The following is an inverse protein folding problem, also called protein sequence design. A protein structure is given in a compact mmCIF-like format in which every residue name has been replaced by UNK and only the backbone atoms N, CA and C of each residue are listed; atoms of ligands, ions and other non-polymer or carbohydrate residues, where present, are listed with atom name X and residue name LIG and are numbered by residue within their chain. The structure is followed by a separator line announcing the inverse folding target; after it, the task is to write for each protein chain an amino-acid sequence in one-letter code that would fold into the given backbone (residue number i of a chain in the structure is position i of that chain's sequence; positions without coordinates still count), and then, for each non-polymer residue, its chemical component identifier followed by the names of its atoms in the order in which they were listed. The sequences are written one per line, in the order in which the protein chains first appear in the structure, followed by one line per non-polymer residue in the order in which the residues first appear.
data_IF_569666160527
#
_entry.id   IF_569666160527
#
_cell.length_a   1.000
_cell.length_b   1.000
_cell.length_c   1.000
_cell.angle_alpha   90.00
_cell.angle_beta   90.00
_cell.angle_gamma   90.00
#
_symmetry.space_group_name_H-M   'P 1'
#
loop_
_entity.id
_entity.type
_entity.pdbx_description
1 polymer ?
#
# COMPACT_ATOMS: atom_id res chain seq x y z
N UNK A 1 16.71 10.05 -2.63
CA UNK A 1 15.26 10.37 -1.75
C UNK A 1 14.47 10.94 -3.13
N UNK A 2 13.46 10.24 -3.45
CA UNK A 2 12.62 10.27 -4.16
C UNK A 2 11.78 11.74 -4.70
N UNK A 3 11.75 12.66 -5.68
CA UNK A 3 11.44 14.06 -5.61
C UNK A 3 10.06 14.18 -5.12
N UNK A 4 9.42 13.50 -4.61
CA UNK A 4 8.08 13.28 -4.02
C UNK A 4 8.42 13.79 -1.99
N UNK A 5 8.94 12.96 -1.71
CA UNK A 5 9.47 13.03 -0.90
C UNK A 5 10.27 13.93 0.26
N UNK A 6 11.08 14.67 -1.18
CA UNK A 6 11.63 15.69 -1.06
C UNK A 6 10.97 16.87 -0.71
N UNK A 7 9.91 17.20 -1.73
CA UNK A 7 8.85 18.18 -1.23
C UNK A 7 8.33 17.98 -0.11
N UNK A 8 7.60 16.87 0.87
CA UNK A 8 7.31 16.76 1.96
C UNK A 8 8.40 17.70 2.89
N UNK A 9 9.34 16.95 2.77
CA UNK A 9 10.35 17.52 3.86
C UNK A 9 10.63 19.12 3.77
N UNK A 10 10.94 19.36 2.46
CA UNK A 10 10.62 20.93 2.37
C UNK A 10 9.48 21.92 2.73
N UNK A 11 8.40 21.39 2.43
CA UNK A 11 7.10 21.92 2.69
C UNK A 11 6.60 22.30 4.04
N UNK A 12 6.83 20.88 5.19
CA UNK A 12 6.61 20.54 6.67
C UNK A 12 7.60 21.66 7.15
N UNK A 13 9.00 21.60 6.57
CA UNK A 13 9.90 22.01 7.62
C UNK A 13 10.07 23.48 7.29
N UNK A 14 9.24 24.19 6.33
CA UNK A 14 9.02 25.83 5.84
C UNK A 14 7.90 25.72 6.74
N UNK A 15 6.96 25.25 6.86
CA UNK A 15 5.78 26.09 7.78
C UNK A 15 5.72 25.58 9.20
N UNK A 16 7.12 25.10 9.79
CA UNK A 16 7.17 24.71 10.93
C UNK A 16 7.08 26.43 12.00
N UNK A 17 7.89 27.03 11.73
CA UNK A 17 8.33 28.39 12.27
C UNK A 17 6.89 29.42 12.12
N UNK A 18 6.42 29.33 11.06
CA UNK A 18 4.88 30.27 10.57
C UNK A 18 3.99 29.82 11.86
N UNK A 19 3.47 28.50 11.27
CA UNK A 19 2.58 27.89 12.50
C UNK A 19 3.17 28.34 13.99
N UNK A 20 4.38 27.99 14.31
CA UNK A 20 4.55 28.53 16.05
C UNK A 20 4.66 29.69 16.20
N UNK A 21 4.68 30.29 15.62
CA UNK A 21 5.18 31.94 15.56
C UNK A 21 3.55 32.44 15.46
N UNK A 22 2.77 32.46 14.36
CA UNK A 22 1.04 32.50 14.79
C UNK A 22 0.13 31.68 16.63
N UNK A 23 0.96 30.88 16.67
CA UNK A 23 0.36 29.96 18.21
C UNK A 23 0.59 30.67 18.98
N UNK A 24 1.52 30.98 18.79
CA UNK A 24 2.50 31.80 20.05
C UNK A 24 1.75 33.22 20.01
N UNK A 25 1.56 34.19 18.85
CA UNK A 25 1.47 35.10 19.10
C UNK A 25 -0.15 35.02 19.65
N UNK A 26 -1.49 34.10 19.26
CA UNK A 26 -2.37 34.02 19.67
C UNK A 26 -3.08 34.12 21.09
N UNK A 27 -1.81 33.66 21.68
CA UNK A 27 -1.21 33.57 23.14
C UNK A 27 -0.76 34.78 23.71
N UNK A 28 -0.50 36.28 23.06
CA UNK A 28 0.61 37.35 23.46
C UNK A 28 2.14 36.90 23.97
N UNK A 29 2.40 35.59 23.31
CA UNK A 29 3.79 35.26 23.50
C UNK A 29 4.84 35.26 22.53
N UNK A 30 5.79 35.81 22.45
CA UNK A 30 6.84 34.99 21.75
C UNK A 30 7.54 33.72 21.76
N UNK A 31 7.52 32.91 20.65
CA UNK A 31 8.07 32.04 20.72
C UNK A 31 10.14 31.77 20.72
N UNK A 32 10.30 31.18 21.58
CA UNK A 32 11.57 31.21 22.25
C UNK A 32 12.63 31.06 20.43
N UNK A 33 13.31 31.67 19.79
CA UNK A 33 14.18 31.30 18.66
C UNK A 33 14.85 29.97 19.08
N UNK A 34 15.61 28.93 20.17
CA UNK A 34 15.93 28.35 20.49
C UNK A 34 15.17 27.02 20.54
N UNK A 35 13.69 27.25 21.00
CA UNK A 35 12.84 26.26 20.59
C UNK A 35 12.43 25.98 19.03
N UNK A 36 11.83 27.23 18.75
CA UNK A 36 11.61 27.28 16.93
C UNK A 36 12.83 26.39 16.67
N UNK A 37 14.32 26.51 16.25
CA UNK A 37 15.34 26.11 15.64
C UNK A 37 15.63 24.35 16.13
N UNK A 38 15.05 24.07 17.62
CA UNK A 38 15.01 22.86 17.84
C UNK A 38 14.32 21.93 17.22
N UNK A 39 13.01 22.43 17.26
CA UNK A 39 11.84 21.52 16.78
C UNK A 39 11.95 21.60 15.20
N UNK A 40 12.45 22.81 14.46
CA UNK A 40 12.52 22.99 13.12
C UNK A 40 13.52 21.55 12.63
N UNK A 41 14.66 21.81 13.60
CA UNK A 41 15.42 20.69 13.22
C UNK A 41 15.49 19.37 13.32
N UNK A 42 14.56 18.87 14.55
CA UNK A 42 14.07 17.92 14.81
C UNK A 42 12.93 17.42 13.78
N UNK A 43 11.99 18.04 13.32
CA UNK A 43 11.29 17.46 12.44
C UNK A 43 11.50 17.68 11.09
N UNK A 44 12.56 17.59 10.70
CA UNK A 44 13.21 17.91 9.33
C UNK A 44 14.06 16.33 9.71
N UNK A 45 14.99 16.19 10.52
CA UNK A 45 15.36 14.84 10.21
C UNK A 45 14.56 13.70 10.55
N UNK A 46 13.60 14.16 11.86
CA UNK A 46 12.59 13.12 11.29
C UNK A 46 11.66 12.93 10.24
N UNK A 47 11.27 13.82 9.47
CA UNK A 47 10.89 13.31 8.24
C UNK A 47 11.89 12.80 7.16
N UNK A 48 13.32 13.04 7.25
CA UNK A 48 14.01 12.69 6.32
C UNK A 48 14.17 11.24 6.78
N UNK A 49 13.93 10.70 8.36
CA UNK A 49 13.70 9.29 8.53
C UNK A 49 12.95 8.47 8.17
N UNK A 50 11.90 8.92 8.38
CA UNK A 50 10.47 8.49 7.73
C UNK A 50 9.81 7.95 6.46
N UNK A 51 10.79 8.88 5.15
CA UNK A 51 10.79 9.43 4.19
C UNK A 51 11.36 8.56 3.76
N UNK A 52 12.63 8.28 4.11
CA UNK A 52 13.58 6.96 3.68
C UNK A 52 12.81 5.43 3.95
N UNK A 53 12.18 5.40 4.61
CA UNK A 53 11.42 3.94 4.52
C UNK A 53 10.70 3.91 3.58
N UNK A 54 10.47 2.34 3.31
CA UNK A 54 9.62 2.09 1.93
C UNK A 54 8.26 2.35 2.72
N UNK A 55 6.81 2.31 2.06
CA UNK A 55 5.47 2.79 2.73
C UNK A 55 5.08 1.89 3.56
N UNK A 56 5.33 1.00 2.98
CA UNK A 56 5.18 -0.82 3.77
C UNK A 56 5.82 -0.37 5.01
N UNK A 57 6.85 -0.04 5.46
CA UNK A 57 7.24 0.61 7.11
C UNK A 57 6.93 1.93 7.80
N UNK A 58 6.51 2.39 7.27
CA UNK A 58 6.12 3.82 7.07
C UNK A 58 4.88 3.87 8.22
N UNK A 59 5.01 3.26 9.62
CA UNK A 59 3.90 3.45 10.54
C UNK A 59 3.19 4.87 11.09
N UNK A 60 3.65 5.82 10.53
CA UNK A 60 3.17 7.09 10.79
C UNK A 60 3.46 7.89 9.83
N UNK A 61 2.21 9.02 9.90
CA UNK A 61 2.44 10.21 8.61
C UNK A 61 3.45 11.14 8.90
N UNK A 62 3.86 12.13 7.93
CA UNK A 62 4.06 13.29 7.94
C UNK A 62 3.68 14.42 8.75
N UNK A 63 2.01 14.43 9.30
CA UNK A 63 1.28 15.34 10.16
C UNK A 63 1.47 15.50 11.53
N UNK A 64 1.78 13.31 11.54
CA UNK A 64 1.82 12.82 13.33
C UNK A 64 3.64 13.40 13.54
N UNK A 65 4.46 13.11 12.47
CA UNK A 65 5.89 13.81 12.63
C UNK A 65 5.92 15.29 13.37
N UNK A 66 5.03 16.16 12.61
CA UNK A 66 4.43 17.70 12.65
C UNK A 66 4.00 17.85 14.09
N UNK A 67 3.18 16.98 14.61
CA UNK A 67 2.39 17.12 15.68
C UNK A 67 3.56 16.78 17.13
N UNK A 68 4.43 15.48 16.75
CA UNK A 68 5.19 15.11 17.53
C UNK A 68 6.48 16.17 18.18
N UNK A 69 6.68 17.57 17.18
CA UNK A 69 7.70 18.41 17.25
C UNK A 69 6.97 19.64 18.05
N UNK A 70 5.93 19.75 18.09
CA UNK A 70 5.53 20.69 18.77
C UNK A 70 5.68 20.02 20.82
N UNK A 71 6.60 19.18 20.81
CA UNK A 71 6.64 18.60 22.22
C UNK A 71 8.13 19.75 22.76
N UNK A 72 8.41 20.61 21.46
CA UNK A 72 9.86 21.34 22.40
C UNK A 72 8.97 22.60 22.57
N UNK A 73 8.22 23.02 22.23
CA UNK A 73 7.24 24.41 22.46
C UNK A 73 6.47 23.93 24.03
N UNK A 74 5.84 22.56 23.34
CA UNK A 74 5.19 22.18 24.87
C UNK A 74 5.75 22.21 26.32
N UNK A 75 7.08 21.57 26.25
CA UNK A 75 8.35 21.70 27.31
C UNK A 75 8.39 23.12 27.74
N UNK A 76 8.76 23.82 26.43
CA UNK A 76 9.20 25.46 27.42
C UNK A 76 8.10 25.84 27.68
N UNK A 77 6.77 26.01 27.19
CA UNK A 77 5.70 26.66 28.16
C UNK A 77 5.34 26.06 29.67
N UNK A 78 5.34 24.77 29.77
CA UNK A 78 5.61 24.18 30.85
C UNK A 78 6.49 24.44 31.94
N UNK A 79 7.65 24.57 31.08
CA UNK A 79 8.90 24.72 32.14
C UNK A 79 8.97 26.75 32.52
N UNK A 80 8.04 27.22 31.68
CA UNK A 80 7.56 28.77 32.01
C UNK A 80 7.01 29.07 33.02
N UNK A 81 5.92 27.77 33.37
CA UNK A 81 4.70 27.50 34.38
C UNK A 81 3.82 28.14 34.05
N UNK A 82 3.21 28.25 32.24
CA UNK A 82 1.81 28.47 32.28
C UNK A 82 1.05 27.31 32.53
N UNK A 83 0.22 27.50 32.93
CA UNK A 83 -0.86 26.75 33.33
C UNK A 83 -1.67 26.15 32.11
N UNK A 84 -1.45 24.47 32.02
CA UNK A 84 -2.22 23.91 31.07
C UNK A 84 -3.88 24.65 31.01
N UNK A 85 -4.03 24.56 29.56
CA UNK A 85 -5.94 24.98 29.41
C UNK A 85 -6.53 24.15 29.51
N UNK A 86 -7.61 23.96 30.18
CA UNK A 86 -8.65 23.31 29.72
C UNK A 86 -8.99 22.61 28.43
N UNK A 87 -8.73 21.25 27.97
CA UNK A 87 -8.80 20.62 26.80
C UNK A 87 -9.91 19.71 26.36
N UNK A 88 -10.24 20.14 25.50
CA UNK A 88 -11.73 19.13 24.93
C UNK A 88 -11.37 17.62 25.15
N UNK A 89 -12.33 16.49 25.71
CA UNK A 89 -11.74 15.40 25.76
C UNK A 89 -11.46 14.83 24.89
N UNK A 90 -11.66 14.55 23.63
CA UNK A 90 -12.15 14.30 22.25
C UNK A 90 -10.76 14.60 21.53
N UNK A 91 -10.26 15.91 21.83
CA UNK A 91 -9.07 16.82 21.31
C UNK A 91 -7.62 16.12 21.91
N UNK A 92 -7.79 15.71 23.43
CA UNK A 92 -6.80 15.58 24.94
C UNK A 92 -6.88 13.70 23.92
N UNK A 93 -7.51 13.02 23.63
CA UNK A 93 -7.59 11.63 23.67
C UNK A 93 -6.98 11.46 21.95
N UNK A 94 -6.86 12.70 21.12
CA UNK A 94 -6.59 12.16 19.73
C UNK A 94 -4.93 12.73 19.94
N UNK A 95 -4.57 13.54 20.73
CA UNK A 95 -3.36 14.31 20.71
C UNK A 95 -2.65 14.27 22.65
N UNK A 96 -2.65 13.30 22.74
CA UNK A 96 -2.32 13.14 24.19
C UNK A 96 -1.20 13.83 24.91
N UNK A 97 -0.26 14.01 24.04
CA UNK A 97 1.33 14.98 24.34
C UNK A 97 1.16 16.16 23.83
N UNK A 98 -0.24 16.98 23.61
CA UNK A 98 -0.42 18.28 22.95
C UNK A 98 -1.17 18.96 24.63
N UNK A 99 -0.58 18.97 25.40
CA UNK A 99 -1.11 19.73 26.70
C UNK A 99 -1.18 21.17 26.55
N UNK A 100 -0.99 21.90 25.50
CA UNK A 100 -1.20 23.02 25.38
C UNK A 100 -1.70 23.89 23.86
N UNK A 101 -2.22 22.43 23.58
CA UNK A 101 -3.11 22.89 22.13
C UNK A 101 -2.50 23.14 21.16
N UNK A 102 -1.06 23.34 21.06
CA UNK A 102 0.30 24.14 20.02
C UNK A 102 -0.11 22.91 18.51
N UNK A 103 -0.52 21.91 18.82
CA UNK A 103 -0.11 20.71 17.50
C UNK A 103 -1.31 21.02 16.62
N UNK A 104 -1.23 21.37 15.01
CA UNK A 104 -2.01 21.18 14.14
C UNK A 104 -3.12 20.08 14.51
N UNK A 105 -4.69 20.83 13.92
CA UNK A 105 -5.41 19.31 13.50
C UNK A 105 -5.41 18.70 12.49
N UNK A 106 -4.59 19.57 11.17
CA UNK A 106 -4.49 19.19 10.00
C UNK A 106 -3.50 19.59 9.68
N UNK A 107 -3.02 19.58 8.46
CA UNK A 107 -1.70 19.57 7.12
C UNK A 107 -3.06 21.06 6.76
N UNK A 108 -3.57 20.85 6.51
CA UNK A 108 -4.60 22.45 6.04
C UNK A 108 -3.68 23.62 6.76
N UNK A 109 -3.93 23.86 8.26
CA UNK A 109 -3.31 24.63 9.02
C UNK A 109 -1.68 25.14 9.15
N UNK A 110 -0.98 24.35 8.09
CA UNK A 110 0.55 24.79 7.93
C UNK A 110 0.50 25.10 6.92
N UNK A 111 -0.75 25.67 5.96
CA UNK A 111 -0.40 26.60 4.41
C UNK A 111 -0.48 25.18 3.69
N UNK A 112 -0.96 26.15 2.01
CA UNK A 112 -1.23 25.27 0.73
C UNK A 112 -0.14 23.90 0.79
N UNK A 113 1.01 24.84 0.45
CA UNK A 113 2.35 23.86 0.00
C UNK A 113 2.21 22.25 0.74
N UNK A 114 2.42 22.83 2.48
CA UNK A 114 2.45 21.91 3.01
C UNK A 114 1.20 20.92 3.22
N UNK A 115 -0.52 20.96 2.45
CA UNK A 115 -1.41 20.61 2.47
C UNK A 115 -1.17 19.76 1.18
N UNK A 116 -0.80 19.92 0.12
CA UNK A 116 -0.76 19.93 -1.27
C UNK A 116 0.44 18.81 -1.02
N UNK A 117 2.05 19.26 -0.53
CA UNK A 117 2.76 17.73 -0.40
C UNK A 117 1.82 16.40 0.15
N UNK A 118 1.16 17.23 1.55
CA UNK A 118 0.76 16.03 2.38
C UNK A 118 -0.39 14.48 1.47
N UNK A 119 -0.87 15.64 0.86
CA UNK A 119 -1.70 14.87 -0.42
C UNK A 119 -1.39 13.87 -1.35
N UNK A 120 -0.06 14.36 -1.96
CA UNK A 120 0.77 13.79 -2.95
C UNK A 120 1.22 12.68 -2.00
N UNK A 121 1.80 13.09 -0.99
CA UNK A 121 2.75 11.72 -0.67
C UNK A 121 1.32 10.57 -0.05
N UNK A 122 -0.01 10.95 0.64
CA UNK A 122 -1.02 10.28 0.61
C UNK A 122 -1.40 9.37 -0.66
N UNK A 123 -1.63 10.14 -1.50
CA UNK A 123 -1.94 9.54 -2.83
C UNK A 123 -1.03 8.07 -3.20
N UNK A 124 0.52 8.73 -3.27
CA UNK A 124 1.55 7.83 -3.23
C UNK A 124 1.35 6.36 -2.52
N UNK A 125 1.48 6.70 -1.24
CA UNK A 125 1.74 5.35 -0.25
C UNK A 125 0.28 4.54 -0.32
N UNK A 126 -1.00 5.49 -0.82
CA UNK A 126 -2.12 4.58 -0.95
C UNK A 126 -2.26 3.35 -2.11
N UNK A 127 -1.73 3.95 -3.43
CA UNK A 127 -1.27 3.32 -4.69
C UNK A 127 -0.05 2.75 -4.65
N UNK A 128 1.05 2.74 -3.54
CA UNK A 128 1.79 1.67 -3.20
C UNK A 128 1.33 0.65 -2.55
N UNK A 129 0.12 0.26 -1.51
CA UNK A 129 -0.49 -0.63 -0.81
C UNK A 129 -1.72 -0.95 -1.13
N UNK A 130 -2.14 -0.33 -2.50
CA UNK A 130 -3.45 -0.42 -3.38
C UNK A 130 -3.04 -2.17 -3.42
N UNK A 131 -4.16 -2.99 -3.83
CA UNK A 131 -4.31 -4.68 -4.05
C UNK A 131 -4.12 -4.48 -5.30
N UNK A 132 -2.66 -5.24 -5.38
CA UNK A 132 -2.80 -5.79 -6.90
C UNK A 132 -3.86 -5.73 -7.58
N UNK A 133 -4.31 -5.40 -8.84
CA UNK A 133 -5.17 -5.75 -9.39
C UNK A 133 -5.13 -7.37 -10.00
N UNK A 134 -6.55 -8.13 -9.34
CA UNK A 134 -6.74 -9.58 -9.69
C UNK A 134 -6.18 -9.81 -10.92
N UNK A 135 -4.88 -11.08 -10.88
CA UNK A 135 -3.64 -10.93 -11.73
C UNK A 135 -3.74 -12.59 -11.84
N UNK A 136 -3.75 -13.11 -13.53
CA UNK A 136 -3.55 -14.54 -13.47
C UNK A 136 -3.12 -15.03 -15.09
N UNK A 137 -2.29 -15.92 -14.74
CA UNK A 137 -1.30 -16.53 -15.63
C UNK A 137 -1.87 -17.79 -16.31
N UNK A 138 -1.81 -17.96 -17.39
CA UNK A 138 -2.41 -18.81 -18.24
C UNK A 138 -1.56 -19.83 -19.13
N UNK A 139 -0.74 -21.02 -18.98
CA UNK A 139 0.11 -21.67 -19.87
C UNK A 139 -0.68 -22.76 -20.83
N UNK A 140 -0.56 -22.12 -21.85
CA UNK A 140 -1.05 -22.56 -23.24
C UNK A 140 -0.24 -22.59 -24.10
N UNK A 141 -0.60 -23.54 -25.44
CA UNK A 141 -0.04 -23.32 -26.66
C UNK A 141 -1.31 -22.94 -27.75
N UNK A 142 -2.51 -23.44 -27.07
CA UNK A 142 -3.60 -22.89 -27.89
C UNK A 142 -4.01 -21.57 -27.55
N UNK A 143 -4.26 -20.75 -29.38
CA UNK A 143 -3.75 -19.57 -29.24
C UNK A 143 -5.90 -19.16 -29.51
N UNK A 144 -6.96 -19.93 -29.74
CA UNK A 144 -8.28 -20.01 -29.18
C UNK A 144 -8.38 -20.24 -27.23
N UNK A 145 -7.53 -20.97 -27.03
CA UNK A 145 -7.93 -21.22 -25.82
C UNK A 145 -7.06 -19.91 -25.03
N UNK A 146 -5.90 -19.48 -25.21
CA UNK A 146 -5.77 -18.20 -24.84
C UNK A 146 -6.99 -16.79 -25.32
N UNK A 147 -7.24 -16.53 -25.89
CA UNK A 147 -8.23 -15.69 -26.84
C UNK A 147 -9.83 -16.10 -25.19
N UNK A 148 -10.53 -16.81 -25.59
CA UNK A 148 -11.46 -16.84 -24.54
C UNK A 148 -10.98 -16.79 -23.14
N UNK A 149 -10.04 -17.36 -22.63
CA UNK A 149 -9.61 -16.88 -20.97
C UNK A 149 -9.06 -15.62 -20.88
N UNK A 150 -8.97 -15.16 -21.89
CA UNK A 150 -8.75 -13.48 -22.00
C UNK A 150 -9.67 -12.90 -21.78
N UNK A 151 -10.90 -13.60 -22.44
CA UNK A 151 -12.09 -12.45 -22.67
C UNK A 151 -12.97 -13.30 -21.47
N UNK A 152 -13.00 -14.06 -20.81
CA UNK A 152 -13.69 -14.25 -19.84
C UNK A 152 -12.48 -13.49 -18.52
N UNK A 153 -11.34 -13.95 -18.17
CA UNK A 153 -10.32 -13.38 -17.17
C UNK A 153 -10.65 -11.57 -17.21
N UNK A 154 -10.87 -11.00 -18.30
CA UNK A 154 -11.17 -9.72 -18.86
C UNK A 154 -12.02 -8.98 -17.90
N UNK A 155 -13.58 -9.93 -18.31
CA UNK A 155 -15.16 -9.74 -17.85
C UNK A 155 -15.11 -9.72 -16.31
N UNK A 156 -14.16 -10.92 -16.17
CA UNK A 156 -14.07 -11.18 -14.28
C UNK A 156 -13.13 -10.02 -13.71
N UNK A 157 -12.64 -8.96 -14.13
CA UNK A 157 -11.68 -8.18 -13.64
C UNK A 157 -10.43 -8.49 -13.54
N UNK A 158 -9.83 -9.13 -13.82
CA UNK A 158 -8.52 -10.31 -14.11
C UNK A 158 -7.43 -9.57 -14.93
N UNK A 159 -6.08 -9.73 -14.79
CA UNK A 159 -4.95 -9.05 -16.04
C UNK A 159 -4.78 -10.69 -16.04
N UNK A 160 -5.12 -10.88 -17.49
CA UNK A 160 -4.32 -12.49 -17.88
C UNK A 160 -2.88 -12.38 -18.74
N UNK A 161 -2.06 -12.64 -17.91
CA UNK A 161 -0.84 -13.06 -18.90
C UNK A 161 -0.42 -14.53 -19.23
N UNK A 162 -0.73 -14.43 -20.31
CA UNK A 162 -0.71 -16.14 -21.17
C UNK A 162 1.12 -15.95 -21.66
N UNK A 163 1.41 -17.36 -21.01
CA UNK A 163 2.78 -17.61 -20.67
C UNK A 163 2.31 -19.28 -22.20
N UNK A 164 3.72 -19.73 -22.80
CA UNK A 164 3.93 -20.64 -23.28
C UNK A 164 5.48 -21.58 -22.78
N UNK A 165 5.56 -21.13 -21.89
CA UNK A 165 6.57 -22.11 -21.11
C UNK A 165 6.31 -21.53 -19.77
N UNK A 166 6.75 -22.75 -18.79
CA UNK A 166 6.22 -22.40 -16.97
C UNK A 166 7.58 -21.35 -16.48
N UNK A 167 6.85 -20.11 -15.88
CA UNK A 167 7.84 -19.34 -15.63
C UNK A 167 8.35 -20.29 -13.83
N UNK A 168 9.54 -19.39 -13.85
CA UNK A 168 10.60 -19.99 -12.90
C UNK A 168 10.38 -19.59 -11.30
N UNK A 169 8.83 -19.15 -11.00
CA UNK A 169 8.56 -19.21 -9.77
C UNK A 169 7.85 -17.61 -10.05
N UNK A 170 6.51 -17.19 -10.40
CA UNK A 170 5.83 -15.84 -9.89
C UNK A 170 4.77 -16.05 -9.11
N UNK A 171 5.06 -14.78 -7.93
CA UNK A 171 4.17 -14.66 -6.90
C UNK A 171 3.11 -13.37 -7.31
N UNK A 172 3.74 -12.98 -8.24
CA UNK A 172 2.69 -11.74 -9.07
C UNK A 172 1.13 -12.20 -9.31
N UNK A 173 0.81 -13.53 -9.49
CA UNK A 173 -0.53 -14.20 -10.03
C UNK A 173 -1.04 -14.46 -8.99
N UNK A 174 -2.41 -14.02 -8.46
CA UNK A 174 -3.10 -14.92 -7.92
C UNK A 174 -3.96 -16.03 -8.03
N UNK A 175 -3.88 -16.45 -9.81
CA UNK A 175 -4.59 -17.48 -10.13
C UNK A 175 -4.13 -17.97 -11.21
N UNK A 176 -3.42 -19.27 -11.62
CA UNK A 176 -3.00 -19.85 -12.76
C UNK A 176 -3.81 -20.90 -13.38
N UNK A 177 -3.84 -21.21 -14.32
CA UNK A 177 -4.80 -21.96 -15.43
C UNK A 177 -3.57 -22.47 -16.30
N UNK A 178 -3.55 -24.05 -16.28
CA UNK A 178 -2.72 -24.65 -17.13
C UNK A 178 -3.47 -25.60 -17.57
N UNK A 179 -3.00 -25.48 -19.08
CA UNK A 179 -3.49 -26.40 -20.09
C UNK A 179 -2.95 -27.86 -19.88
N UNK A 180 -3.51 -29.04 -19.47
CA UNK A 180 -2.55 -30.15 -19.24
C UNK A 180 -2.09 -30.96 -20.32
N UNK A 181 -2.41 -30.57 -21.66
CA UNK A 181 -2.26 -31.02 -23.32
C UNK A 181 -0.72 -30.39 -23.31
N UNK A 182 -0.07 -29.22 -22.37
CA UNK A 182 1.22 -28.40 -22.47
C UNK A 182 2.24 -29.70 -21.77
N UNK A 183 3.47 -29.65 -23.04
CA UNK A 183 4.35 -30.68 -22.39
C UNK A 183 5.26 -30.45 -21.10
N UNK A 184 4.78 -29.35 -20.86
CA UNK A 184 5.90 -28.96 -19.57
C UNK A 184 4.49 -28.57 -18.29
N UNK A 185 3.46 -28.84 -18.35
CA UNK A 185 2.13 -28.98 -17.78
C UNK A 185 2.45 -29.36 -15.81
N UNK A 186 3.08 -30.51 -16.06
CA UNK A 186 3.25 -31.08 -14.47
C UNK A 186 4.42 -29.98 -14.01
N UNK A 187 5.79 -29.69 -14.16
CA UNK A 187 6.49 -28.97 -13.91
C UNK A 187 5.83 -27.52 -13.63
N UNK A 188 4.76 -26.88 -14.46
CA UNK A 188 3.72 -25.67 -14.23
C UNK A 188 2.86 -25.72 -12.88
N UNK A 189 2.14 -26.98 -12.98
CA UNK A 189 1.09 -27.36 -11.97
C UNK A 189 1.99 -27.21 -11.11
N UNK A 190 3.39 -28.16 -10.34
CA UNK A 190 4.41 -27.63 -9.22
C UNK A 190 4.55 -26.69 -8.70
N UNK A 191 5.00 -25.62 -9.51
CA UNK A 191 5.47 -24.48 -9.63
C UNK A 191 4.49 -23.55 -9.14
N UNK A 192 3.47 -23.11 -9.63
CA UNK A 192 2.94 -22.30 -9.43
C UNK A 192 1.77 -22.80 -8.32
N UNK A 193 1.49 -24.43 -7.91
CA UNK A 193 0.67 -24.36 -6.53
C UNK A 193 1.88 -23.81 -5.50
N UNK A 194 3.28 -23.70 -5.70
CA UNK A 194 3.59 -23.17 -4.63
C UNK A 194 3.71 -21.57 -4.36
N UNK A 195 3.53 -20.97 -5.92
CA UNK A 195 3.80 -19.49 -5.86
C UNK A 195 2.75 -18.62 -5.99
N UNK A 196 1.17 -19.12 -6.64
CA UNK A 196 0.28 -18.49 -7.11
C UNK A 196 -0.76 -19.07 -5.77
N UNK A 197 -2.01 -18.84 -5.45
CA UNK A 197 -2.93 -18.89 -4.31
C UNK A 197 -3.82 -19.84 -4.95
N UNK A 198 -4.22 -20.32 -5.73
CA UNK A 198 -4.93 -21.10 -6.58
C UNK A 198 -4.40 -21.65 -8.07
N UNK A 199 -3.96 -22.95 -8.15
CA UNK A 199 -3.86 -23.78 -9.42
C UNK A 199 -5.61 -24.43 -10.43
N UNK A 200 -5.74 -23.82 -11.50
CA UNK A 200 -6.54 -24.19 -12.12
C UNK A 200 -6.02 -25.27 -13.14
N UNK A 201 -5.91 -26.44 -13.45
CA UNK A 201 -6.01 -27.36 -14.16
C UNK A 201 -7.53 -27.41 -15.10
N UNK A 202 -6.69 -27.81 -16.50
CA UNK A 202 -7.91 -28.34 -17.28
C UNK A 202 -7.12 -29.30 -18.64
N UNK A 203 -7.77 -30.19 -18.91
CA UNK A 203 -7.38 -31.34 -19.94
C UNK A 203 -8.33 -32.29 -20.83
N UNK A 204 -7.97 -33.56 -21.18
CA UNK A 204 -8.75 -34.11 -22.17
C UNK A 204 -10.05 -34.79 -21.07
N UNK A 205 -11.07 -34.88 -21.76
CA UNK A 205 -11.95 -35.52 -20.94
C UNK A 205 -11.47 -37.15 -20.98
N UNK A 206 -11.13 -38.20 -21.81
CA UNK A 206 -10.27 -39.26 -22.05
C UNK A 206 -9.20 -39.69 -20.89
N UNK A 207 -8.65 -38.19 -20.53
CA UNK A 207 -7.48 -38.61 -19.93
C UNK A 207 -7.49 -38.21 -18.26
N UNK A 208 -8.12 -39.12 -17.67
CA UNK A 208 -8.61 -38.80 -16.16
C UNK A 208 -7.32 -39.47 -15.37
N UNK A 209 -6.25 -39.46 -15.87
CA UNK A 209 -5.35 -39.95 -15.35
C UNK A 209 -4.31 -38.34 -15.08
N UNK A 210 -4.07 -37.64 -16.23
CA UNK A 210 -3.90 -36.59 -16.30
C UNK A 210 -4.63 -35.22 -14.96
N UNK A 211 -5.82 -35.70 -15.04
CA UNK A 211 -6.74 -35.00 -13.86
C UNK A 211 -5.91 -35.17 -12.46
N UNK A 212 -6.32 -36.71 -12.36
CA UNK A 212 -5.50 -37.14 -10.98
C UNK A 212 -4.14 -36.62 -10.52
N UNK A 213 -3.77 -36.66 -11.47
CA UNK A 213 -2.03 -36.37 -11.49
C UNK A 213 -1.85 -35.18 -11.47
N UNK A 214 -2.47 -34.24 -11.82
CA UNK A 214 -2.52 -32.58 -11.78
C UNK A 214 -2.61 -32.10 -10.68
N UNK A 215 -3.85 -32.72 -9.41
CA UNK A 215 -4.12 -32.65 -8.50
C UNK A 215 -3.06 -32.96 -7.42
N UNK A 216 -2.69 -34.44 -7.73
CA UNK A 216 -1.98 -34.47 -6.50
C UNK A 216 -0.37 -33.82 -6.30
N UNK A 217 -0.22 -33.38 -7.76
CA UNK A 217 1.17 -32.11 -7.86
C UNK A 217 1.02 -30.70 -7.42
N UNK A 218 -0.73 -30.65 -6.93
CA UNK A 218 -0.77 -29.21 -6.06
C UNK A 218 -1.71 -28.44 -6.85
N UNK A 219 -2.42 -28.58 -8.22
CA UNK A 219 -4.15 -28.16 -8.57
C UNK A 219 -5.00 -28.22 -7.36
N UNK A 220 -5.65 -27.30 -7.41
CA UNK A 220 -6.53 -26.90 -6.65
C UNK A 220 -7.54 -27.88 -7.35
N UNK A 221 -7.78 -27.29 -8.77
CA UNK A 221 -8.77 -28.24 -9.58
C UNK A 221 -8.03 -28.46 -10.54
N UNK A 222 -8.78 -29.56 -11.21
CA UNK A 222 -8.50 -30.39 -12.45
C UNK A 222 -9.44 -30.65 -13.23
N UNK A 223 -10.01 -30.35 -14.35
CA UNK A 223 -11.33 -30.70 -15.27
C UNK A 223 -11.07 -30.92 -16.39
N UNK A 224 -12.22 -31.85 -17.05
CA UNK A 224 -12.32 -31.72 -18.67
C UNK A 224 -12.55 -30.35 -19.04
N UNK A 225 -11.72 -30.31 -19.96
CA UNK A 225 -11.61 -29.23 -20.75
C UNK A 225 -13.05 -29.26 -21.39
N UNK A 226 -14.32 -29.56 -21.36
CA UNK A 226 -15.50 -29.25 -22.03
C UNK A 226 -16.04 -28.43 -21.09
N UNK A 227 -16.12 -28.59 -19.53
CA UNK A 227 -16.04 -28.49 -18.25
C UNK A 227 -15.61 -27.35 -17.97
N UNK A 228 -14.61 -26.95 -18.45
CA UNK A 228 -13.47 -25.60 -17.80
C UNK A 228 -14.14 -24.42 -19.12
N UNK A 229 -14.24 -24.89 -20.18
CA UNK A 229 -14.66 -24.17 -21.43
C UNK A 229 -16.15 -23.86 -21.34
N UNK A 230 -17.42 -24.44 -20.38
CA UNK A 230 -18.47 -23.97 -20.60
C UNK A 230 -18.80 -22.75 -20.16
N UNK A 231 -17.95 -22.25 -19.06
CA UNK A 231 -17.55 -21.18 -18.25
C UNK A 231 -16.34 -21.06 -17.83
N UNK A 232 -15.30 -20.22 -18.42
CA UNK A 232 -13.88 -19.90 -18.12
C UNK A 232 -14.08 -19.09 -16.57
N UNK A 233 -14.76 -18.58 -16.77
CA UNK A 233 -15.16 -17.09 -15.68
C UNK A 233 -15.63 -17.95 -14.39
N UNK A 234 -16.15 -18.52 -14.42
CA UNK A 234 -16.78 -19.73 -13.00
C UNK A 234 -15.36 -20.58 -12.23
N UNK A 235 -13.96 -20.34 -12.60
CA UNK A 235 -12.76 -20.82 -12.30
C UNK A 235 -11.90 -19.65 -12.20
N UNK A 236 -12.07 -18.71 -12.28
CA UNK A 236 -11.62 -17.08 -11.58
C UNK A 236 -12.49 -16.84 -10.48
N UNK A 237 -11.90 -17.29 -9.21
CA UNK A 237 -12.45 -16.54 -8.25
C UNK A 237 -12.88 -15.00 -8.23
N UNK A 238 -13.87 -14.64 -7.49
CA UNK A 238 -14.65 -13.27 -7.52
C UNK A 238 -13.53 -12.59 -6.23
N UNK A 239 -12.93 -11.52 -6.58
CA UNK A 239 -12.53 -10.12 -5.83
C UNK A 239 -13.00 -10.96 -4.38
N UNK A 240 -12.35 -10.82 -4.01
CA UNK A 240 -12.84 -10.39 -2.36
C UNK A 240 -12.95 -9.15 -1.35
#
# INVERSE_FOLDING_TARGET
MEPEAAGVVAAFTAAYRPYLESRFAEAGLEAPEGVVAAGERWLRASLEELLSLPFAAQRRGPLEVFQEAMRFPTEAVATAGVPEPARDPVAAAALPGDRYHLAPASSQALGEAAWSAHLLWGAAKAAANAPRGLSAIHLTRNLLDASRVGEAAARAGYELTVVTKPPPGDRRHTVAIVDLEHPDADEAVRTLAATCGRVVAYGPHVDEFALVRARTLGAADAVPRSRFFSDPGAWLPAPV
#
